data_IF_202393956445
#
_entry.id   IF_202393956445
#
_cell.length_a   1.000
_cell.length_b   1.000
_cell.length_c   1.000
_cell.angle_alpha   90.00
_cell.angle_beta   90.00
_cell.angle_gamma   90.00
#
_symmetry.space_group_name_H-M   'P 1'
#
loop_
_entity.id
_entity.type
_entity.pdbx_description
1 polymer ?
#
# COMPACT_ATOMS: atom_id res chain seq x y z
N UNK A 1 -17.88 11.67 -2.14
CA UNK A 1 -18.40 10.15 -2.04
C UNK A 1 -18.70 9.39 -3.28
N UNK A 2 -18.62 7.86 -3.43
CA UNK A 2 -19.48 7.33 -4.04
C UNK A 2 -21.13 8.08 -4.28
N UNK A 3 -21.37 8.51 -5.55
CA UNK A 3 -22.69 9.23 -5.69
C UNK A 3 -23.57 8.75 -4.57
N UNK A 4 -23.91 9.63 -3.24
CA UNK A 4 -24.94 8.58 -2.57
C UNK A 4 -26.23 8.25 -3.44
N UNK A 5 -26.09 6.57 -3.23
CA UNK A 5 -26.84 5.94 -4.18
C UNK A 5 -28.35 6.56 -4.14
N UNK A 6 -29.11 6.33 -5.12
CA UNK A 6 -30.42 7.59 -5.07
C UNK A 6 -31.37 7.21 -4.26
N UNK A 7 -31.48 6.20 -3.12
CA UNK A 7 -31.74 5.81 -1.87
C UNK A 7 -31.36 6.45 -1.11
N UNK A 8 -30.05 6.47 -0.37
CA UNK A 8 -29.46 7.56 0.35
C UNK A 8 -29.71 8.96 0.10
N UNK A 9 -29.52 9.36 -1.12
CA UNK A 9 -29.82 10.87 -1.71
C UNK A 9 -31.10 11.22 -1.33
N UNK A 10 -32.34 10.43 -1.63
CA UNK A 10 -33.32 10.76 -1.33
C UNK A 10 -33.75 11.33 0.35
N UNK A 11 -33.25 9.82 1.39
CA UNK A 11 -33.27 9.72 2.56
C UNK A 11 -32.73 10.70 3.24
N UNK A 12 -31.38 11.82 2.15
CA UNK A 12 -30.77 12.51 3.23
C UNK A 12 -31.29 14.23 2.74
N UNK A 13 -32.13 14.31 1.38
CA UNK A 13 -33.12 15.43 0.91
C UNK A 13 -34.17 14.68 1.91
N UNK A 14 -34.96 13.93 2.51
CA UNK A 14 -36.08 13.60 3.33
C UNK A 14 -35.67 14.33 4.78
N UNK A 15 -34.38 14.01 5.02
CA UNK A 15 -34.17 14.37 6.14
C UNK A 15 -34.06 16.46 6.59
N UNK A 16 -33.44 16.55 5.35
CA UNK A 16 -33.60 18.31 4.93
C UNK A 16 -34.68 19.05 5.00
N UNK A 17 -35.90 17.99 4.27
CA UNK A 17 -37.16 18.67 4.30
C UNK A 17 -37.67 18.76 5.33
N UNK A 18 -37.96 17.52 6.53
CA UNK A 18 -38.29 17.24 7.97
C UNK A 18 -37.89 18.67 8.47
N UNK A 19 -36.29 18.88 9.11
CA UNK A 19 -35.77 20.45 9.06
C UNK A 19 -36.48 21.41 8.95
N UNK A 20 -37.00 21.61 7.73
CA UNK A 20 -37.28 23.00 6.81
C UNK A 20 -38.60 22.89 7.62
N UNK A 21 -39.25 21.78 7.63
CA UNK A 21 -41.18 21.88 8.09
C UNK A 21 -40.93 21.80 9.69
N UNK A 22 -39.63 21.72 10.30
CA UNK A 22 -39.48 21.71 11.68
C UNK A 22 -39.03 22.94 12.17
N UNK A 23 -39.32 24.17 11.20
CA UNK A 23 -38.68 25.69 10.95
C UNK A 23 -37.43 25.66 12.00
N UNK A 24 -36.20 25.01 11.28
CA UNK A 24 -35.12 25.14 12.33
C UNK A 24 -34.26 25.38 10.80
N UNK A 25 -33.44 26.49 11.03
CA UNK A 25 -32.23 26.42 10.30
C UNK A 25 -31.08 25.26 10.79
N UNK A 26 -30.20 25.24 9.99
CA UNK A 26 -28.80 24.45 10.08
C UNK A 26 -28.07 24.55 11.40
N UNK A 27 -27.75 25.59 11.66
CA UNK A 27 -26.85 26.56 13.18
C UNK A 27 -28.12 25.77 14.21
N UNK A 28 -29.30 26.27 14.34
CA UNK A 28 -29.93 25.89 15.22
C UNK A 28 -30.11 24.81 15.84
N UNK A 29 -29.97 23.61 14.85
CA UNK A 29 -30.14 22.27 14.91
C UNK A 29 -28.81 21.89 15.08
N UNK A 30 -28.19 22.13 15.34
CA UNK A 30 -26.05 22.50 15.43
C UNK A 30 -26.47 22.64 16.91
N UNK A 31 -25.86 23.73 17.32
CA UNK A 31 -26.14 24.24 18.79
C UNK A 31 -26.95 23.38 19.87
N UNK A 32 -28.48 23.04 19.01
CA UNK A 32 -29.07 21.78 19.96
C UNK A 32 -28.54 20.48 20.56
N UNK A 33 -27.56 19.95 19.09
CA UNK A 33 -27.22 18.81 19.62
C UNK A 33 -25.57 18.89 19.68
N UNK A 34 -25.32 20.10 20.18
CA UNK A 34 -23.83 20.09 20.51
C UNK A 34 -22.63 20.00 19.28
N UNK A 35 -22.84 20.34 17.74
CA UNK A 35 -22.51 19.78 16.68
C UNK A 35 -21.40 21.13 16.51
N UNK A 36 -20.24 20.88 16.13
CA UNK A 36 -19.41 21.68 15.08
C UNK A 36 -20.68 22.84 13.92
N UNK A 37 -20.10 23.37 13.55
CA UNK A 37 -20.53 24.15 12.09
C UNK A 37 -20.48 23.55 11.23
N UNK A 38 -21.39 23.28 10.83
CA UNK A 38 -21.63 22.74 9.07
C UNK A 38 -21.85 21.25 9.18
N UNK A 39 -21.88 20.64 9.98
CA UNK A 39 -22.26 19.60 10.02
C UNK A 39 -23.73 18.90 9.40
N UNK A 40 -24.29 20.01 9.82
CA UNK A 40 -26.44 19.24 9.38
C UNK A 40 -26.02 19.36 7.66
N UNK A 41 -24.98 20.34 7.37
CA UNK A 41 -24.96 20.63 5.89
C UNK A 41 -24.57 19.57 5.13
N UNK A 42 -23.55 19.10 5.78
CA UNK A 42 -22.83 17.87 5.38
C UNK A 42 -23.61 16.63 5.48
N UNK A 43 -23.99 16.53 6.36
CA UNK A 43 -25.11 15.58 6.00
C UNK A 43 -26.26 15.31 5.34
N UNK A 44 -27.07 16.43 4.83
CA UNK A 44 -27.70 17.08 4.16
C UNK A 44 -27.70 16.99 2.80
N UNK A 45 -26.22 17.16 2.48
CA UNK A 45 -25.76 17.71 1.02
C UNK A 45 -25.18 16.14 0.78
N UNK A 46 -25.02 15.28 1.59
CA UNK A 46 -24.41 13.72 1.51
C UNK A 46 -23.25 13.98 1.67
N UNK A 47 -22.36 14.87 1.82
CA UNK A 47 -21.07 14.73 2.37
C UNK A 47 -20.42 14.02 3.67
N UNK A 48 -21.55 13.47 4.04
CA UNK A 48 -21.06 12.51 5.05
C UNK A 48 -22.33 11.60 5.75
N UNK A 49 -22.12 10.86 5.52
CA UNK A 49 -23.38 9.67 6.17
C UNK A 49 -23.27 10.03 7.55
N UNK A 50 -24.71 9.92 8.09
CA UNK A 50 -24.31 10.13 9.75
C UNK A 50 -25.07 8.93 10.02
N UNK A 51 -24.55 8.43 11.40
CA UNK A 51 -24.62 7.06 11.97
C UNK A 51 -25.80 7.04 12.40
N UNK A 52 -26.86 5.65 11.92
CA UNK A 52 -28.08 5.72 12.81
C UNK A 52 -28.84 6.54 14.04
N UNK A 53 -27.48 6.72 15.18
CA UNK A 53 -28.11 7.36 16.40
C UNK A 53 -27.89 8.75 15.76
N UNK A 54 -27.37 9.41 15.20
CA UNK A 54 -27.21 10.14 15.10
C UNK A 54 -28.59 10.96 13.82
N UNK A 55 -28.94 10.27 13.11
CA UNK A 55 -30.19 10.36 12.61
C UNK A 55 -31.52 9.85 13.58
N UNK A 56 -31.48 9.55 14.37
CA UNK A 56 -32.53 9.16 15.80
C UNK A 56 -32.20 10.54 16.73
N UNK A 57 -31.34 10.81 16.74
CA UNK A 57 -31.45 12.36 17.55
C UNK A 57 -31.50 13.72 16.96
N UNK A 58 -31.62 13.24 15.11
CA UNK A 58 -32.30 14.73 14.72
C UNK A 58 -33.57 14.51 13.95
N UNK A 59 -34.29 13.61 13.99
CA UNK A 59 -35.63 13.18 14.06
C UNK A 59 -36.28 13.35 15.19
N UNK A 60 -35.40 13.53 16.63
CA UNK A 60 -36.38 14.07 17.93
C UNK A 60 -35.67 15.34 18.07
N UNK A 61 -34.64 16.05 17.85
CA UNK A 61 -34.69 17.55 17.87
C UNK A 61 -35.73 18.61 16.93
N UNK A 62 -36.00 17.30 15.80
CA UNK A 62 -36.89 17.66 14.58
C UNK A 62 -38.76 17.74 14.87
N UNK A 63 -38.98 17.08 15.86
CA UNK A 63 -40.10 16.10 16.08
C UNK A 63 -41.04 15.37 14.65
N UNK A 64 -39.96 14.82 14.54
CA UNK A 64 -40.14 13.81 13.41
C UNK A 64 -39.95 12.29 13.77
N UNK A 65 -40.39 11.68 12.69
CA UNK A 65 -40.30 10.00 13.04
C UNK A 65 -39.81 8.95 11.57
N UNK A 66 -39.16 7.72 11.81
CA UNK A 66 -38.63 6.95 10.81
C UNK A 66 -39.80 6.69 9.01
N UNK A 67 -41.12 6.85 10.37
CA UNK A 67 -42.19 7.15 8.80
C UNK A 67 -41.47 8.23 7.78
N UNK A 68 -41.87 8.99 8.20
CA UNK A 68 -41.52 10.11 7.55
C UNK A 68 -40.35 10.37 6.70
N UNK A 69 -38.99 10.18 7.72
CA UNK A 69 -37.91 10.25 6.60
C UNK A 69 -37.76 9.06 5.66
N UNK A 70 -38.67 8.09 5.79
CA UNK A 70 -38.85 6.85 4.93
C UNK A 70 -39.79 7.05 3.50
N UNK A 71 -40.56 8.24 3.64
CA UNK A 71 -41.80 8.45 3.16
C UNK A 71 -41.61 8.66 1.54
N UNK A 72 -42.05 7.98 0.44
CA UNK A 72 -41.55 8.19 -1.07
C UNK A 72 -40.05 7.42 -1.13
N UNK A 73 -39.29 6.83 -0.62
CA UNK A 73 -38.09 6.38 -1.16
C UNK A 73 -38.37 5.43 -2.23
N UNK A 74 -37.21 5.12 -2.76
CA UNK A 74 -37.66 4.36 -3.54
C UNK A 74 -37.02 2.52 -2.84
N UNK A 75 -37.67 1.74 -4.02
CA UNK A 75 -36.96 0.68 -2.89
C UNK A 75 -35.39 0.35 -3.43
N UNK A 76 -34.89 -0.19 -1.97
CA UNK A 76 -33.60 -0.35 -2.02
C UNK A 76 -32.61 -1.62 -3.07
N UNK A 77 -31.76 -1.29 -3.74
CA UNK A 77 -31.12 -2.61 -4.50
C UNK A 77 -30.18 -3.32 -3.41
N UNK A 78 -30.67 -4.90 -3.45
CA UNK A 78 -30.14 -5.65 -2.68
C UNK A 78 -28.82 -6.00 -2.59
N UNK A 79 -28.04 -5.07 -3.28
CA UNK A 79 -26.30 -5.72 -3.98
C UNK A 79 -25.86 -4.07 -2.87
N UNK A 80 -26.38 -3.48 -2.59
CA UNK A 80 -25.02 -2.28 -2.11
C UNK A 80 -25.04 -2.00 -0.81
N UNK A 81 -24.09 -2.91 -0.68
CA UNK A 81 -23.24 -3.18 0.73
C UNK A 81 -21.74 -2.12 0.47
N UNK A 82 -21.79 -0.93 1.68
CA UNK A 82 -21.22 0.06 1.42
C UNK A 82 -19.46 -0.29 1.85
N UNK A 83 -19.00 -0.55 0.42
CA UNK A 83 -17.10 -0.17 0.33
C UNK A 83 -16.31 0.34 0.38
N UNK A 84 -15.11 0.60 0.95
CA UNK A 84 -13.93 1.44 0.99
C UNK A 84 -13.51 1.36 -0.42
N UNK A 85 -13.67 0.38 -1.08
CA UNK A 85 -13.33 -0.11 -2.40
C UNK A 85 -14.43 -1.29 -3.19
N UNK A 86 -14.68 -0.67 -4.72
CA UNK A 86 -15.65 -1.98 -5.26
C UNK A 86 -14.68 -1.42 -6.55
N UNK A 87 -15.09 -2.31 -7.42
CA UNK A 87 -14.91 -2.46 -9.29
C UNK A 87 -16.07 -2.37 -10.02
N UNK A 88 -16.32 -1.66 -11.19
CA UNK A 88 -17.60 -1.28 -12.33
C UNK A 88 -17.06 -1.86 -13.62
N UNK A 89 -17.83 -2.60 -14.43
CA UNK A 89 -17.34 -2.64 -15.54
C UNK A 89 -16.93 -1.66 -16.78
N UNK A 90 -16.13 -1.79 -17.02
CA UNK A 90 -16.10 -0.37 -18.23
C UNK A 90 -15.57 -1.27 -19.46
N UNK A 91 -16.26 -1.73 -19.94
CA UNK A 91 -15.94 -2.33 -21.34
C UNK A 91 -14.93 -3.60 -21.34
N UNK A 92 -13.56 -3.38 -21.26
CA UNK A 92 -12.99 -4.40 -21.78
C UNK A 92 -11.85 -3.95 -20.16
N UNK A 93 -12.08 -3.17 -19.74
CA UNK A 93 -11.27 -3.01 -18.47
C UNK A 93 -12.56 -2.61 -17.27
N UNK A 94 -11.57 -2.25 -16.01
CA UNK A 94 -12.18 -1.89 -14.72
C UNK A 94 -12.25 -0.44 -14.11
N UNK A 95 -13.05 -0.18 -13.83
CA UNK A 95 -12.73 1.36 -12.86
C UNK A 95 -13.05 0.90 -11.41
N UNK A 96 -12.28 0.91 -10.65
CA UNK A 96 -11.78 0.71 -9.46
C UNK A 96 -12.64 2.16 -8.51
N UNK A 97 -13.01 1.78 -7.86
CA UNK A 97 -13.47 2.99 -6.96
C UNK A 97 -13.16 3.30 -5.87
N UNK A 98 -12.40 4.30 -5.05
CA UNK A 98 -12.07 3.90 -3.89
C UNK A 98 -11.80 5.87 -2.95
N UNK A 99 -11.72 5.71 -1.79
CA UNK A 99 -11.99 7.36 -1.06
C UNK A 99 -10.33 7.82 -1.14
N UNK A 100 -10.28 8.63 -0.91
CA UNK A 100 -8.68 9.24 -1.26
C UNK A 100 -8.93 10.73 -0.77
N UNK A 101 -8.56 10.95 0.69
CA UNK A 101 -8.76 12.36 1.32
C UNK A 101 -10.10 13.10 1.02
N UNK A 102 -10.27 13.89 0.22
CA UNK A 102 -11.79 14.28 -0.08
C UNK A 102 -12.21 13.79 -1.11
N UNK A 103 -11.65 12.86 -1.82
CA UNK A 103 -12.04 12.85 -3.31
C UNK A 103 -12.38 11.10 -3.47
N UNK A 104 -13.67 10.83 -4.41
CA UNK A 104 -14.02 9.80 -4.49
C UNK A 104 -12.84 9.59 -6.10
N UNK A 105 -11.56 8.35 -5.43
CA UNK A 105 -11.10 7.93 -6.52
C UNK A 105 -11.12 7.22 -7.55
N UNK A 106 -11.09 7.37 -8.59
CA UNK A 106 -11.30 6.24 -9.62
C UNK A 106 -9.91 5.79 -10.20
N UNK A 107 -9.28 4.57 -9.92
CA UNK A 107 -8.34 4.16 -10.59
C UNK A 107 -8.87 3.39 -12.32
N UNK A 108 -8.21 3.17 -13.35
CA UNK A 108 -8.52 2.33 -14.51
C UNK A 108 -7.77 1.27 -14.43
N UNK A 109 -7.87 0.17 -14.14
CA UNK A 109 -7.35 -0.51 -14.55
C UNK A 109 -7.58 -1.76 -15.93
N UNK A 110 -6.65 -1.36 -16.76
CA UNK A 110 -6.84 -1.80 -18.50
C UNK A 110 -6.70 -3.73 -18.13
N UNK A 111 -7.57 -4.15 -19.25
CA UNK A 111 -7.69 -5.61 -19.62
C UNK A 111 -8.23 -6.29 -18.54
N UNK A 112 -8.79 -5.73 -17.17
CA UNK A 112 -9.13 -6.77 -16.28
C UNK A 112 -10.55 -7.01 -16.33
N UNK A 113 -11.02 -7.40 -15.63
CA UNK A 113 -12.35 -8.47 -14.99
C UNK A 113 -13.08 -8.26 -13.68
N UNK A 114 -14.27 -7.87 -13.42
CA UNK A 114 -15.20 -7.51 -12.38
C UNK A 114 -14.21 -9.21 -11.90
N UNK A 115 -14.84 -10.48 -11.91
CA UNK A 115 -14.26 -12.01 -11.28
C UNK A 115 -12.70 -11.46 -10.97
N UNK A 116 -11.98 -11.11 -11.67
CA UNK A 116 -10.40 -10.99 -11.29
C UNK A 116 -10.35 -10.16 -9.98
N UNK A 117 -10.96 -8.96 -10.49
CA UNK A 117 -10.77 -8.24 -8.98
C UNK A 117 -11.10 -8.66 -7.76
N UNK A 118 -12.82 -9.23 -8.06
CA UNK A 118 -13.15 -10.29 -6.37
C UNK A 118 -12.62 -11.51 -6.94
N UNK A 119 -11.36 -11.92 -7.41
CA UNK A 119 -10.49 -13.04 -6.67
C UNK A 119 -9.54 -12.36 -6.14
N UNK A 120 -8.74 -11.34 -6.69
CA UNK A 120 -8.05 -10.77 -5.57
C UNK A 120 -8.09 -10.14 -4.15
N UNK A 121 -9.43 -9.64 -3.78
CA UNK A 121 -10.08 -9.13 -3.18
C UNK A 121 -10.35 -10.47 -1.65
N UNK A 122 -10.56 -11.43 -2.76
CA UNK A 122 -11.13 -12.78 -1.68
C UNK A 122 -9.80 -13.52 -1.15
N UNK A 123 -8.90 -13.18 -2.51
CA UNK A 123 -7.72 -13.92 -1.58
C UNK A 123 -6.98 -13.28 -0.45
N UNK A 124 -6.88 -11.75 -0.26
CA UNK A 124 -6.72 -10.79 0.57
C UNK A 124 -7.67 -11.30 1.66
N UNK A 125 -9.18 -11.15 2.00
CA UNK A 125 -10.26 -11.23 2.72
C UNK A 125 -10.31 -12.78 3.58
N UNK A 126 -9.95 -13.87 2.90
CA UNK A 126 -9.81 -14.86 3.26
C UNK A 126 -8.66 -15.77 4.14
N UNK A 127 -7.35 -14.43 3.55
CA UNK A 127 -6.22 -15.17 3.98
C UNK A 127 -6.32 -14.22 5.59
N UNK A 128 -6.92 -12.86 5.85
CA UNK A 128 -7.47 -11.95 6.60
C UNK A 128 -8.24 -13.03 7.91
N UNK A 129 -9.27 -13.42 7.24
CA UNK A 129 -9.99 -14.48 7.97
C UNK A 129 -9.93 -15.11 9.42
N UNK A 130 -8.44 -16.20 8.85
CA UNK A 130 -7.63 -16.82 9.99
C UNK A 130 -7.34 -15.93 10.97
N UNK A 131 -7.25 -14.02 10.74
CA UNK A 131 -7.44 -13.42 12.19
C UNK A 131 -8.02 -13.84 13.78
N UNK A 132 -9.57 -14.21 12.71
CA UNK A 132 -10.56 -15.01 13.47
C UNK A 132 -10.17 -15.80 14.72
N UNK A 133 -9.19 -16.76 14.53
CA UNK A 133 -9.13 -18.06 15.71
C UNK A 133 -7.46 -17.83 16.09
N UNK A 134 -6.76 -16.96 15.27
CA UNK A 134 -5.36 -16.38 15.61
C UNK A 134 -5.05 -15.99 16.85
N UNK A 135 -4.25 -17.53 17.54
CA UNK A 135 -3.01 -16.49 18.55
C UNK A 135 -2.55 -15.50 18.84
N UNK A 136 -2.31 -14.21 19.35
CA UNK A 136 -1.83 -12.61 19.40
C UNK A 136 -0.29 -13.05 18.76
N UNK A 137 0.56 -13.60 18.94
CA UNK A 137 1.70 -14.17 17.90
C UNK A 137 1.74 -14.31 16.30
N UNK A 138 0.41 -14.62 15.98
CA UNK A 138 0.36 -15.49 14.43
C UNK A 138 -0.05 -13.96 13.82
N UNK A 139 -1.19 -13.06 14.80
CA UNK A 139 -1.51 -12.13 14.21
C UNK A 139 -0.81 -11.61 12.81
N UNK A 140 0.24 -11.09 13.17
CA UNK A 140 1.60 -9.93 12.32
C UNK A 140 1.43 -11.05 11.20
N UNK A 141 2.63 -12.22 11.14
CA UNK A 141 2.09 -13.19 10.35
C UNK A 141 0.98 -13.54 9.12
N UNK A 142 -0.17 -14.03 10.00
CA UNK A 142 -1.16 -13.80 8.78
C UNK A 142 -1.70 -12.51 7.85
N UNK A 143 -1.53 -11.54 8.56
CA UNK A 143 -2.11 -10.11 7.66
C UNK A 143 -0.74 -9.89 6.79
N UNK A 144 0.57 -10.11 7.00
CA UNK A 144 1.51 -10.29 5.87
C UNK A 144 1.45 -11.35 4.93
N UNK A 145 1.28 -12.10 5.22
CA UNK A 145 0.89 -13.22 4.31
C UNK A 145 -0.40 -12.95 3.36
N UNK A 146 -0.94 -12.44 4.09
CA UNK A 146 -2.32 -12.52 3.01
C UNK A 146 -2.22 -11.02 2.03
N UNK A 147 -1.84 -9.62 2.30
CA UNK A 147 -1.27 -9.16 1.86
C UNK A 147 -0.39 -9.00 0.54
N UNK A 148 0.91 -10.01 1.07
CA UNK A 148 1.85 -10.83 -0.07
C UNK A 148 1.16 -11.58 -0.95
N UNK A 149 0.16 -12.54 -0.69
CA UNK A 149 -0.57 -13.46 -2.06
C UNK A 149 -1.43 -12.70 -2.54
N UNK A 150 -1.86 -11.69 -1.95
CA UNK A 150 -2.91 -10.99 -2.93
C UNK A 150 -2.39 -10.20 -3.62
N UNK A 151 -1.37 -9.40 -3.78
CA UNK A 151 -0.50 -8.48 -4.56
C UNK A 151 0.44 -9.56 -5.70
N UNK A 152 0.69 -10.79 -5.03
CA UNK A 152 1.11 -11.89 -6.01
C UNK A 152 0.28 -12.25 -7.10
N UNK A 153 -1.37 -12.37 -6.48
CA UNK A 153 -1.91 -12.60 -7.11
C UNK A 153 -2.66 -11.55 -8.42
N UNK A 154 -2.63 -10.21 -7.90
CA UNK A 154 -3.09 -9.14 -8.71
C UNK A 154 -1.89 -9.48 -10.05
N UNK A 155 -0.53 -9.42 -9.93
CA UNK A 155 0.69 -9.21 -10.66
C UNK A 155 0.74 -10.28 -11.23
N UNK A 156 -0.04 -11.40 -10.95
CA UNK A 156 0.19 -12.82 -11.83
C UNK A 156 -1.30 -12.37 -13.10
N UNK A 157 -2.48 -12.15 -12.18
CA UNK A 157 -3.31 -12.04 -13.37
C UNK A 157 -3.46 -10.54 -14.29
N UNK A 158 -2.25 -9.56 -13.88
CA UNK A 158 -2.90 -8.49 -14.63
C UNK A 158 -1.21 -7.78 -14.56
N UNK A 159 -0.11 -8.75 -15.34
CA UNK A 159 1.10 -8.58 -15.62
C UNK A 159 1.77 -7.10 -16.29
N UNK A 160 0.34 -6.44 -17.44
CA UNK A 160 0.83 -5.38 -17.49
C UNK A 160 0.42 -4.40 -17.09
N UNK A 161 -0.16 -4.30 -15.33
CA UNK A 161 -0.23 -3.86 -14.99
C UNK A 161 1.00 -3.01 -14.46
N UNK A 162 0.57 -1.50 -13.99
CA UNK A 162 1.90 -0.75 -13.05
C UNK A 162 1.90 -1.73 -11.75
N UNK A 163 2.89 -2.14 -11.14
CA UNK A 163 2.99 -2.97 -10.03
C UNK A 163 2.58 -2.08 -8.58
N UNK A 164 3.43 -0.78 -8.75
CA UNK A 164 3.08 0.14 -7.55
C UNK A 164 1.57 0.58 -7.46
N UNK A 165 1.09 0.83 -8.53
CA UNK A 165 -0.37 0.80 -8.55
C UNK A 165 -1.40 -0.10 -8.55
N UNK A 166 -1.15 -1.37 -8.63
CA UNK A 166 -1.55 -2.31 -7.64
C UNK A 166 -1.65 -2.51 -6.35
N UNK A 167 0.04 -2.51 -5.62
CA UNK A 167 -0.14 -1.68 -4.49
C UNK A 167 -0.75 -0.90 -3.68
N UNK A 168 -0.59 0.43 -4.40
CA UNK A 168 -1.38 1.78 -3.71
C UNK A 168 -2.97 1.95 -3.90
N UNK A 169 -3.37 1.13 -5.02
CA UNK A 169 -4.59 1.33 -5.49
C UNK A 169 -5.54 0.49 -5.22
N UNK A 170 -5.07 -0.92 -5.06
CA UNK A 170 -5.81 -2.11 -5.05
C UNK A 170 -5.78 -2.55 -3.75
N UNK A 171 -4.40 -3.15 -3.67
CA UNK A 171 -3.68 -4.07 -2.21
C UNK A 171 -4.41 -2.84 -1.04
N UNK A 172 -3.44 -1.99 -0.77
CA UNK A 172 -3.77 -0.78 0.05
C UNK A 172 -4.97 -0.45 0.83
N UNK A 173 -6.04 -0.31 -0.03
CA UNK A 173 -7.28 -0.04 -0.40
C UNK A 173 -8.12 -0.89 -0.11
N UNK A 174 -8.11 -2.00 -0.31
CA UNK A 174 -8.65 -3.44 -0.17
C UNK A 174 -7.92 -3.41 1.39
N UNK A 175 -6.60 -3.44 1.86
CA UNK A 175 -6.51 -3.81 3.26
C UNK A 175 -6.91 -2.66 4.24
N UNK A 176 -7.15 -1.73 3.73
CA UNK A 176 -7.89 -0.39 5.11
C UNK A 176 -9.60 -0.68 5.27
N UNK A 177 -9.99 -1.24 3.70
CA UNK A 177 -11.68 -1.88 3.93
C UNK A 177 -12.17 -2.74 5.07
N UNK A 178 -12.50 -2.13 6.06
CA UNK A 178 -12.71 -2.85 7.14
C UNK A 178 -13.75 -4.42 6.87
N UNK A 179 -14.35 -4.27 6.12
CA UNK A 179 -15.15 -5.55 5.18
C UNK A 179 -14.47 -6.70 5.46
N UNK A 180 -12.91 -6.30 4.76
CA UNK A 180 -12.09 -7.63 4.20
C UNK A 180 -10.98 -8.22 5.57
N UNK A 181 -11.57 -7.55 6.87
CA UNK A 181 -11.31 -8.01 8.02
C UNK A 181 -11.85 -8.71 9.18
N UNK A 182 -12.14 -9.83 9.89
CA UNK A 182 -12.83 -9.92 10.87
C UNK A 182 -12.99 -8.76 11.49
N UNK A 183 -14.95 -9.36 12.09
CA UNK A 183 -15.55 -8.25 12.31
C UNK A 183 -15.26 -7.51 13.99
N UNK A 184 -14.36 -8.59 14.69
CA UNK A 184 -13.73 -8.18 16.05
C UNK A 184 -12.69 -7.03 16.14
N UNK A 185 -12.65 -6.90 14.91
CA UNK A 185 -11.57 -5.96 14.44
C UNK A 185 -12.11 -4.55 13.66
N UNK A 186 -13.67 -4.43 13.67
CA UNK A 186 -14.25 -3.08 12.92
C UNK A 186 -13.68 -2.04 13.67
N UNK A 187 -12.95 -1.64 14.78
CA UNK A 187 -13.35 -0.50 15.48
C UNK A 187 -11.28 -0.27 15.03
N UNK A 188 -10.48 -0.95 14.96
CA UNK A 188 -9.29 -0.74 14.49
C UNK A 188 -9.33 0.27 13.49
N UNK A 189 -7.83 1.22 13.29
CA UNK A 189 -7.61 2.42 12.23
C UNK A 189 -6.74 0.96 11.07
N UNK A 190 -7.38 0.62 10.29
CA UNK A 190 -6.61 -0.27 9.22
C UNK A 190 -5.06 0.64 8.62
N UNK A 191 -5.50 2.11 8.41
CA UNK A 191 -3.95 2.45 8.28
C UNK A 191 -3.16 2.73 8.60
N UNK A 192 -3.43 2.65 10.07
CA UNK A 192 -2.07 2.17 11.01
C UNK A 192 -1.43 0.56 11.13
N UNK A 193 -2.59 0.06 11.18
CA UNK A 193 -1.92 -1.61 10.46
C UNK A 193 -1.46 -1.58 9.49
N UNK A 194 -1.96 -0.88 8.81
CA UNK A 194 -1.20 -1.12 7.31
C UNK A 194 0.70 -0.41 7.02
N UNK A 195 0.63 0.75 7.91
CA UNK A 195 2.22 0.92 7.76
C UNK A 195 3.05 0.35 8.95
N UNK A 196 2.87 -0.95 9.34
CA UNK A 196 3.95 -2.27 9.18
C UNK A 196 3.59 -3.12 8.79
N UNK A 197 2.50 -3.67 8.45
CA UNK A 197 1.91 -4.78 8.02
C UNK A 197 2.49 -4.88 6.43
N UNK A 198 2.43 -3.74 5.56
CA UNK A 198 2.86 -3.65 4.92
C UNK A 198 4.16 -2.73 4.11
N UNK A 199 4.83 -2.77 5.10
CA UNK A 199 6.62 -3.33 5.00
C UNK A 199 6.91 -4.36 4.77
N UNK A 200 6.02 -5.19 5.99
CA UNK A 200 6.97 -6.99 6.05
C UNK A 200 6.04 -7.46 4.88
N UNK A 201 5.09 -7.29 4.23
CA UNK A 201 4.30 -7.91 3.14
C UNK A 201 5.79 -7.43 2.23
N UNK A 202 5.47 -6.39 1.65
CA UNK A 202 6.74 -5.84 0.37
C UNK A 202 8.24 -6.78 0.83
N UNK A 203 8.88 -7.30 2.10
CA UNK A 203 10.21 -7.91 2.55
C UNK A 203 10.08 -9.35 1.69
N UNK A 204 8.25 -9.67 2.09
CA UNK A 204 8.11 -10.91 2.04
C UNK A 204 7.37 -11.54 0.41
N UNK A 205 6.76 -10.94 -0.46
CA UNK A 205 6.59 -10.39 -2.02
C UNK A 205 8.42 -10.08 -2.51
N UNK A 206 9.12 -9.49 -1.87
CA UNK A 206 10.46 -9.67 -2.65
C UNK A 206 11.35 -10.97 -2.57
N UNK A 207 10.96 -12.07 -1.49
CA UNK A 207 11.79 -13.22 -1.08
C UNK A 207 10.93 -13.63 -1.93
N UNK A 208 9.35 -14.43 -2.09
CA UNK A 208 9.36 -15.13 -3.00
C UNK A 208 8.71 -15.08 -4.61
N UNK A 209 9.11 -14.01 -4.66
CA UNK A 209 9.18 -13.44 -6.17
C UNK A 209 10.67 -13.73 -6.60
N UNK A 210 11.54 -13.19 -6.05
CA UNK A 210 13.41 -13.50 -6.40
C UNK A 210 13.69 -15.02 -6.23
N UNK A 211 13.26 -15.42 -4.86
CA UNK A 211 14.09 -15.83 -3.90
C UNK A 211 14.28 -17.89 -4.74
N UNK A 212 13.15 -17.96 -5.44
CA UNK A 212 13.71 -19.64 -6.19
C UNK A 212 14.82 -19.19 -7.72
N UNK A 213 14.34 -18.22 -8.12
CA UNK A 213 15.17 -18.14 -9.23
C UNK A 213 16.95 -17.41 -8.98
N UNK A 214 17.03 -16.82 -7.69
CA UNK A 214 18.22 -16.55 -7.41
C UNK A 214 18.72 -18.10 -6.70
N UNK A 215 17.95 -18.77 -6.13
CA UNK A 215 18.30 -19.82 -5.69
C UNK A 215 18.94 -21.20 -6.34
N UNK A 216 18.33 -20.63 -7.73
CA UNK A 216 18.72 -21.89 -8.79
C UNK A 216 20.15 -21.28 -9.44
N UNK A 217 20.78 -19.76 -8.79
CA UNK A 217 21.89 -19.55 -9.40
C UNK A 217 23.08 -19.52 -7.63
N UNK A 218 22.38 -20.12 -7.01
CA UNK A 218 23.66 -20.30 -5.89
C UNK A 218 23.59 -18.88 -5.51
N UNK A 219 22.63 -18.31 -4.98
CA UNK A 219 22.65 -16.86 -4.12
C UNK A 219 20.38 -17.42 -3.84
N UNK A 220 21.13 -17.25 -2.09
CA UNK A 220 20.07 -16.75 -1.35
C UNK A 220 19.28 -15.80 -1.16
N UNK A 221 18.12 -15.18 -1.10
CA UNK A 221 17.17 -14.14 -0.51
C UNK A 221 16.09 -14.67 0.49
N UNK A 222 17.11 -14.01 1.95
CA UNK A 222 15.75 -14.41 3.12
C UNK A 222 15.42 -13.45 3.74
N UNK A 223 14.14 -13.08 4.92
CA UNK A 223 13.86 -12.26 5.83
C UNK A 223 15.09 -13.34 7.15
N UNK A 224 15.44 -12.44 7.62
CA UNK A 224 16.32 -12.91 8.78
C UNK A 224 15.61 -12.87 10.35
N UNK A 225 16.08 -13.74 10.86
CA UNK A 225 15.39 -13.30 12.27
C UNK A 225 16.17 -12.05 13.37
N UNK A 226 15.86 -11.99 14.32
CA UNK A 226 16.60 -10.96 15.17
C UNK A 226 17.50 -11.82 15.52
N UNK A 227 17.67 -13.29 15.80
CA UNK A 227 19.23 -13.56 16.36
C UNK A 227 20.23 -13.48 14.99
N UNK A 228 19.50 -13.97 14.13
CA UNK A 228 20.03 -14.10 12.85
C UNK A 228 20.77 -12.40 11.99
N UNK A 229 20.17 -11.31 12.15
CA UNK A 229 20.18 -10.43 11.66
C UNK A 229 21.61 -9.56 13.07
N UNK A 230 21.42 -10.01 14.30
CA UNK A 230 22.52 -9.72 15.80
C UNK A 230 23.68 -10.32 15.12
N UNK A 231 23.77 -12.15 14.59
CA UNK A 231 24.92 -12.51 14.10
C UNK A 231 25.68 -11.86 13.05
N UNK A 232 24.95 -11.94 11.89
CA UNK A 232 25.43 -11.00 10.98
C UNK A 232 26.14 -9.78 11.35
N UNK A 233 25.43 -8.96 12.12
CA UNK A 233 26.19 -7.69 12.50
C UNK A 233 27.31 -7.97 13.20
N UNK A 234 27.06 -8.93 14.38
CA UNK A 234 28.67 -9.00 14.86
C UNK A 234 29.37 -9.79 14.01
N UNK A 235 29.37 -10.00 13.39
CA UNK A 235 30.40 -10.88 12.44
C UNK A 235 30.95 -10.25 11.45
N UNK A 236 29.74 -8.64 11.02
CA UNK A 236 30.64 -7.78 10.37
C UNK A 236 31.73 -7.05 10.88
N UNK A 237 32.78 -7.18 10.65
CA UNK A 237 34.25 -6.17 11.03
C UNK A 237 34.17 -4.62 10.79
N UNK A 238 33.07 -4.11 10.12
CA UNK A 238 32.37 -2.38 10.32
C UNK A 238 32.82 -1.67 11.50
N UNK A 239 33.69 -0.65 10.72
CA UNK A 239 34.02 0.70 11.88
C UNK A 239 32.53 1.08 11.76
N UNK A 240 31.57 1.40 11.73
CA UNK A 240 30.73 2.33 12.03
C UNK A 240 29.36 0.92 12.70
N UNK A 241 28.72 1.44 14.00
CA UNK A 241 28.01 1.13 14.55
C UNK A 241 26.73 0.96 14.02
N UNK A 242 26.06 0.01 13.75
CA UNK A 242 25.04 -0.87 12.98
C UNK A 242 23.83 -0.94 13.86
N UNK A 243 22.53 -0.82 13.84
CA UNK A 243 21.41 -1.60 13.74
C UNK A 243 20.73 -2.15 13.28
N UNK A 244 20.69 -3.32 14.16
CA UNK A 244 20.34 -5.03 13.21
C UNK A 244 19.02 -4.71 12.83
N UNK A 245 17.90 -4.32 13.21
CA UNK A 245 16.81 -3.89 12.94
C UNK A 245 16.40 -3.09 11.72
N UNK A 246 17.56 -2.67 11.10
CA UNK A 246 17.80 -2.07 9.83
C UNK A 246 17.74 -3.02 8.68
N UNK A 247 17.90 -4.28 9.08
CA UNK A 247 17.99 -5.23 7.52
C UNK A 247 16.90 -5.79 7.38
N UNK A 248 16.54 -5.57 6.45
CA UNK A 248 15.17 -5.59 5.99
C UNK A 248 15.07 -7.57 5.51
N UNK A 249 16.09 -7.54 4.29
CA UNK A 249 16.67 -8.72 3.52
C UNK A 249 17.93 -9.08 3.05
N UNK A 250 18.35 -10.15 3.68
CA UNK A 250 19.45 -11.11 3.72
C UNK A 250 20.18 -11.58 1.85
N UNK A 251 20.76 -11.41 1.63
CA UNK A 251 21.70 -11.99 0.75
C UNK A 251 22.87 -12.69 1.16
N UNK A 252 23.15 -13.91 0.86
CA UNK A 252 24.13 -15.27 0.83
C UNK A 252 24.29 -15.54 -0.58
N UNK A 253 25.62 -15.93 -0.62
CA UNK A 253 26.00 -16.92 -1.65
C UNK A 253 26.79 -18.27 -1.36
N UNK A 254 26.07 -19.28 -2.30
CA UNK A 254 26.64 -20.19 -1.85
C UNK A 254 27.98 -20.62 -2.03
N UNK A 255 28.94 -21.37 -1.11
CA UNK A 255 30.02 -21.19 -1.28
C UNK A 255 30.78 -23.26 -0.62
N UNK A 256 31.82 -23.85 -1.08
CA UNK A 256 32.22 -24.77 -1.08
C UNK A 256 31.92 -25.02 0.88
N UNK A 257 32.55 -23.79 1.80
CA UNK A 257 32.64 -23.42 2.95
C UNK A 257 31.34 -23.21 3.66
N UNK A 258 30.06 -23.12 2.87
CA UNK A 258 28.32 -22.70 3.71
C UNK A 258 28.13 -21.57 2.90
N UNK A 259 26.75 -21.13 3.13
CA UNK A 259 26.32 -19.88 2.45
C UNK A 259 27.28 -18.68 3.32
N UNK A 260 27.65 -17.91 2.35
CA UNK A 260 28.49 -16.26 2.79
C UNK A 260 28.03 -15.05 2.39
N UNK A 261 27.47 -14.38 3.53
CA UNK A 261 26.59 -12.85 3.43
C UNK A 261 27.82 -11.87 2.72
N UNK A 262 27.05 -11.62 1.36
CA UNK A 262 27.09 -10.32 0.62
C UNK A 262 26.70 -9.63 0.22
N UNK A 263 25.60 -9.29 1.34
CA UNK A 263 24.54 -7.80 1.18
C UNK A 263 23.28 -8.00 1.62
N UNK A 264 22.93 -6.84 1.68
CA UNK A 264 21.51 -6.85 2.73
C UNK A 264 20.94 -5.57 1.31
N UNK A 265 19.02 -6.30 1.26
CA UNK A 265 17.99 -5.40 0.41
C UNK A 265 17.34 -4.67 1.19
N UNK A 266 17.63 -3.19 0.76
CA UNK A 266 16.90 -2.19 1.89
C UNK A 266 15.14 -2.17 0.69
N UNK A 267 14.10 -2.68 1.24
CA UNK A 267 12.90 -3.19 0.72
C UNK A 267 11.94 -1.86 0.85
N UNK A 268 11.31 -1.01 0.55
CA UNK A 268 10.53 -0.06 1.06
C UNK A 268 9.55 0.22 0.09
N UNK A 269 8.12 0.52 0.38
CA UNK A 269 7.09 0.88 -0.42
C UNK A 269 6.82 2.35 -1.07
N UNK A 270 7.25 3.53 0.09
CA UNK A 270 7.73 4.66 -0.51
C UNK A 270 8.82 4.89 0.38
N UNK A 271 9.37 6.18 -0.31
CA UNK A 271 10.12 6.72 0.25
C UNK A 271 10.52 7.73 1.59
N UNK A 272 9.42 8.56 2.04
CA UNK A 272 9.17 9.25 2.41
C UNK A 272 10.18 10.01 3.48
N UNK A 273 10.02 10.72 4.35
CA UNK A 273 11.36 11.37 5.03
C UNK A 273 12.85 9.82 5.40
N UNK A 274 11.44 8.37 5.71
CA UNK A 274 12.67 8.00 6.64
C UNK A 274 13.96 6.76 5.63
N UNK A 275 13.43 7.55 4.57
CA UNK A 275 15.04 6.78 4.27
C UNK A 275 16.15 7.05 4.74
N UNK A 276 16.42 7.63 5.18
CA UNK A 276 17.45 8.12 5.92
C UNK A 276 17.75 7.53 7.31
N UNK A 277 17.00 6.90 7.38
CA UNK A 277 17.16 5.58 8.41
C UNK A 277 17.92 4.12 7.73
N UNK A 278 17.83 4.43 6.57
CA UNK A 278 18.51 2.86 6.23
C UNK A 278 20.27 3.48 5.41
N UNK A 279 19.92 4.94 5.32
CA UNK A 279 21.19 5.26 4.81
C UNK A 279 22.82 4.98 5.72
N UNK A 280 23.01 5.39 6.96
CA UNK A 280 23.86 4.84 7.48
C UNK A 280 24.39 3.26 7.12
N UNK A 281 23.84 2.45 7.65
CA UNK A 281 23.53 1.16 7.45
C UNK A 281 24.27 0.86 6.04
N UNK A 282 23.36 1.21 4.77
CA UNK A 282 24.36 1.41 3.18
C UNK A 282 25.52 1.84 3.11
N UNK A 283 25.53 2.86 3.50
CA UNK A 283 27.10 3.62 3.17
C UNK A 283 28.28 2.54 4.18
N UNK A 284 28.16 2.09 5.51
CA UNK A 284 28.54 0.96 6.11
C UNK A 284 29.21 -0.20 5.46
N UNK A 285 28.09 -0.68 5.31
CA UNK A 285 28.11 -1.80 4.18
C UNK A 285 29.18 -1.68 3.03
N UNK A 286 28.46 -0.54 1.97
CA UNK A 286 29.31 -0.26 0.61
C UNK A 286 30.60 -0.17 0.74
N UNK A 287 31.13 0.74 2.16
CA UNK A 287 32.15 0.94 2.42
C UNK A 287 33.43 -0.34 2.46
N UNK A 288 32.45 -1.62 3.33
CA UNK A 288 33.17 -2.73 3.23
C UNK A 288 33.48 -3.58 2.37
N UNK A 289 32.54 -2.99 1.37
CA UNK A 289 32.65 -4.27 0.00
C UNK A 289 31.04 -4.83 -0.57
N UNK A 290 30.50 -4.61 0.86
CA UNK A 290 29.24 -5.07 1.02
C UNK A 290 28.47 -4.78 0.16
N UNK A 291 27.48 -5.63 -0.67
CA UNK A 291 26.25 -5.22 -1.95
C UNK A 291 24.57 -4.75 -0.69
N UNK A 292 24.35 -3.37 -1.25
CA UNK A 292 23.20 -2.83 -0.36
C UNK A 292 21.99 -1.90 -1.14
N UNK A 293 21.45 -3.00 -1.98
CA UNK A 293 20.45 -2.23 -3.42
C UNK A 293 19.44 -1.94 -2.52
N UNK A 294 18.51 -0.55 -3.10
CA UNK A 294 17.17 -0.08 -2.59
C UNK A 294 16.26 -0.83 -3.39
N UNK A 295 15.28 -1.73 -2.68
CA UNK A 295 13.71 -2.17 -3.91
C UNK A 295 12.76 -1.56 -3.65
N UNK A 296 11.97 -1.08 -4.14
CA UNK A 296 11.09 0.31 -3.94
C UNK A 296 9.46 -0.06 -4.88
N UNK A 297 8.29 0.17 -4.24
CA UNK A 297 7.27 0.50 -5.46
C UNK A 297 7.39 1.74 -5.59
N UNK A 298 8.35 3.23 -5.16
CA UNK A 298 8.37 4.30 -5.16
C UNK A 298 6.90 4.75 -5.05
N UNK A 299 6.04 4.30 -4.41
CA UNK A 299 4.48 4.98 -4.15
C UNK A 299 4.38 6.16 -3.51
N UNK A 300 3.53 6.95 -4.86
CA UNK A 300 3.53 8.33 -4.03
C UNK A 300 2.42 9.01 -4.86
N UNK A 301 1.29 9.44 -4.80
CA UNK A 301 -0.17 10.13 -5.72
C UNK A 301 0.54 11.35 -4.63
N UNK A 302 -0.66 12.48 -5.63
CA UNK A 302 -1.47 13.13 -4.75
C UNK A 302 -2.76 13.05 -4.79
N UNK A 303 -3.61 13.08 -4.04
CA UNK A 303 -5.02 12.77 -3.43
C UNK A 303 -5.73 13.79 -4.77
N UNK A 304 -6.83 13.01 -5.58
CA UNK A 304 -7.68 13.57 -6.70
C UNK A 304 -8.64 12.45 -6.99
N UNK A 305 -9.86 12.82 -8.09
CA UNK A 305 -10.28 11.94 -8.66
C UNK A 305 -9.66 10.76 -9.14
N UNK A 306 -8.69 11.09 -9.75
CA UNK A 306 -7.65 10.51 -11.02
C UNK A 306 -6.60 10.47 -10.86
N UNK A 307 -6.18 9.80 -9.45
CA UNK A 307 -4.97 10.55 -9.01
C UNK A 307 -3.94 9.17 -9.69
N UNK A 308 -2.82 10.30 -9.93
CA UNK A 308 -1.55 9.82 -10.52
C UNK A 308 -0.34 9.19 -9.70
N UNK A 309 0.01 7.73 -9.65
CA UNK A 309 1.56 7.28 -8.64
C UNK A 309 2.51 8.20 -9.38
N UNK A 310 2.50 8.87 -8.99
CA UNK A 310 4.11 9.49 -9.27
C UNK A 310 5.44 9.03 -8.99
N UNK A 311 4.97 8.91 -7.69
CA UNK A 311 6.60 8.24 -6.94
C UNK A 311 7.47 9.27 -6.28
N UNK A 312 8.61 9.35 -5.69
CA UNK A 312 9.00 10.30 -5.20
C UNK A 312 10.61 10.65 -5.35
N UNK A 313 10.85 9.76 -6.75
CA UNK A 313 12.19 10.17 -7.58
C UNK A 313 12.36 10.87 -8.13
N UNK A 314 11.29 11.47 -8.47
CA UNK A 314 10.74 12.86 -9.69
C UNK A 314 11.66 12.84 -11.20
N UNK A 315 12.08 13.34 -11.62
CA UNK A 315 12.91 13.56 -13.25
C UNK A 315 14.11 12.98 -12.87
N UNK A 316 14.43 12.06 -14.26
CA UNK A 316 15.72 12.27 -14.38
C UNK A 316 16.94 12.57 -15.11
N UNK A 317 16.25 14.35 -15.46
CA UNK A 317 16.85 15.44 -15.60
C UNK A 317 16.65 16.75 -14.99
N UNK A 318 17.64 17.74 -14.70
CA UNK A 318 16.71 18.67 -14.57
C UNK A 318 16.41 18.72 -12.69
N UNK A 319 14.72 18.67 -12.86
CA UNK A 319 14.34 19.02 -11.05
C UNK A 319 14.83 17.82 -10.67
N UNK A 320 15.84 16.93 -10.20
CA UNK A 320 16.00 15.77 -9.91
C UNK A 320 15.28 16.15 -8.47
N UNK A 321 14.71 15.07 -7.61
CA UNK A 321 14.51 14.97 -5.72
C UNK A 321 15.39 14.94 -5.09
N UNK A 322 15.62 14.99 -4.47
CA UNK A 322 16.16 15.24 -3.31
C UNK A 322 17.00 13.15 -2.98
N UNK A 323 15.92 12.85 -2.71
CA UNK A 323 15.62 11.26 -2.72
C UNK A 323 16.52 10.72 -4.08
N UNK A 324 16.37 10.99 -5.34
CA UNK A 324 17.13 10.85 -6.82
C UNK A 324 18.59 11.18 -6.48
N UNK A 325 18.97 12.30 -6.09
CA UNK A 325 20.59 12.42 -5.33
C UNK A 325 21.01 12.06 -4.98
N UNK A 326 20.49 10.95 -3.57
CA UNK A 326 20.99 10.33 -2.74
C UNK A 326 21.27 9.27 -3.37
N UNK A 327 20.81 8.70 -4.40
CA UNK A 327 20.97 7.53 -5.01
C UNK A 327 22.61 7.81 -6.26
N UNK A 328 21.91 8.88 -7.30
CA UNK A 328 22.72 8.93 -8.51
C UNK A 328 23.85 9.65 -8.31
N UNK A 329 23.90 10.88 -7.24
CA UNK A 329 24.92 11.67 -6.43
C UNK A 329 25.93 11.04 -5.71
N UNK A 330 25.31 11.15 -4.37
CA UNK A 330 25.86 10.62 -3.37
C UNK A 330 26.05 8.90 -3.55
N UNK A 331 25.63 8.02 -4.40
CA UNK A 331 25.60 6.99 -3.85
C UNK A 331 25.36 6.16 -2.79
N UNK A 332 24.50 6.48 -1.92
CA UNK A 332 23.69 6.01 -0.50
C UNK A 332 23.87 4.60 -0.68
N UNK A 333 23.21 3.83 -1.31
CA UNK A 333 22.61 2.77 -1.95
C UNK A 333 23.45 1.84 -3.37
N UNK A 334 23.73 0.79 -3.33
CA UNK A 334 24.14 0.26 -4.37
C UNK A 334 23.35 -0.26 -5.44
N UNK A 335 22.68 0.99 -6.26
CA UNK A 335 21.65 1.05 -7.06
C UNK A 335 20.32 1.13 -6.60
N UNK A 336 19.50 1.66 -7.22
CA UNK A 336 17.83 1.80 -6.80
C UNK A 336 16.74 0.92 -7.55
N UNK A 337 15.79 0.27 -7.30
CA UNK A 337 15.34 -0.89 -8.64
C UNK A 337 13.75 -0.64 -8.34
N UNK A 338 13.08 -0.21 -8.86
CA UNK A 338 11.65 0.62 -8.91
C UNK A 338 10.46 -0.17 -9.69
N UNK A 339 9.50 -0.78 -8.97
CA UNK A 339 8.33 -0.94 -9.70
C UNK A 339 7.35 -0.56 -10.22
N UNK A 340 7.84 0.94 -9.93
CA UNK A 340 6.47 1.81 -10.52
C UNK A 340 7.22 2.13 -11.73
N UNK A 341 6.17 1.85 -12.75
CA UNK A 341 6.33 2.11 -14.13
C UNK A 341 6.02 3.57 -14.63
N UNK A 342 5.97 4.68 -13.91
CA UNK A 342 6.26 6.05 -14.03
C UNK A 342 7.51 6.43 -13.41
N UNK A 343 8.05 6.04 -12.69
CA UNK A 343 9.42 6.88 -12.25
C UNK A 343 10.38 6.53 -13.76
N UNK A 344 11.25 8.18 -13.84
CA UNK A 344 11.79 7.61 -14.86
C UNK A 344 13.28 7.00 -14.51
N UNK A 345 13.80 6.09 -15.47
CA UNK A 345 15.08 5.68 -15.05
C UNK A 345 16.43 6.55 -15.05
N UNK A 346 17.21 6.19 -14.57
CA UNK A 346 18.71 7.30 -14.55
C UNK A 346 19.46 6.99 -15.87
N UNK A 347 20.09 8.11 -16.37
CA UNK A 347 21.23 8.15 -17.31
C UNK A 347 22.00 7.04 -17.94
N UNK A 348 22.44 6.06 -18.50
CA UNK A 348 23.16 5.30 -19.10
C UNK A 348 24.51 5.67 -18.68
N UNK A 349 24.66 7.04 -18.41
CA UNK A 349 26.20 7.00 -18.22
C UNK A 349 26.66 6.92 -17.37
N UNK A 350 25.51 6.76 -15.81
CA UNK A 350 25.98 6.60 -14.74
C UNK A 350 26.38 5.34 -14.34
N UNK A 351 27.19 4.94 -13.49
CA UNK A 351 27.82 3.78 -12.84
C UNK A 351 26.34 2.92 -12.35
N UNK A 352 26.19 1.63 -12.84
CA UNK A 352 25.05 0.83 -12.39
C UNK A 352 24.61 0.61 -10.89
N UNK A 353 25.53 0.90 -9.59
CA UNK A 353 25.53 1.09 -8.97
C UNK A 353 24.72 2.50 -7.94
N UNK A 354 25.09 3.57 -9.34
CA UNK A 354 24.33 5.01 -9.16
C UNK A 354 22.80 5.14 -9.99
N UNK A 355 22.55 3.98 -10.19
CA UNK A 355 21.22 3.95 -11.27
C UNK A 355 19.73 4.01 -10.60
N UNK A 356 18.56 4.42 -10.42
CA UNK A 356 17.95 4.22 -10.32
C UNK A 356 17.40 3.57 -11.92
N UNK A 357 16.65 2.17 -11.91
CA UNK A 357 16.20 1.70 -12.72
C UNK A 357 15.05 0.81 -12.44
N UNK A 358 14.52 1.16 -13.72
CA UNK A 358 12.58 0.35 -13.77
C UNK A 358 12.75 -0.97 -14.03
N UNK A 359 12.05 -2.06 -13.09
CA UNK A 359 12.01 -3.03 -13.48
C UNK A 359 10.42 -3.72 -13.62
N UNK A 360 10.46 -5.19 -14.25
CA UNK A 360 9.54 -5.72 -14.64
C UNK A 360 9.44 -6.77 -13.60
N UNK A 361 8.21 -6.68 -12.92
CA UNK A 361 7.43 -7.46 -12.08
C UNK A 361 6.70 -9.09 -12.76
N UNK A 362 7.18 -8.99 -14.06
CA UNK A 362 6.19 -10.03 -14.50
C UNK A 362 7.43 -11.54 -14.40
N UNK A 363 8.38 -11.23 -14.15
CA UNK A 363 9.51 -11.82 -14.16
C UNK A 363 10.68 -11.72 -13.46
N UNK A 364 10.77 -13.29 -12.48
CA UNK A 364 12.11 -12.77 -11.63
C UNK A 364 13.34 -12.86 -12.42
N UNK A 365 13.80 -12.63 -13.27
CA UNK A 365 14.81 -12.97 -14.26
C UNK A 365 14.84 -11.30 -15.06
N UNK A 366 14.92 -10.36 -14.42
CA UNK A 366 15.03 -9.05 -14.40
C UNK A 366 16.37 -8.18 -14.00
N UNK A 367 16.18 -7.19 -14.01
CA UNK A 367 16.58 -6.07 -14.08
C UNK A 367 17.65 -6.25 -12.50
N UNK A 368 17.18 -6.14 -11.50
CA UNK A 368 17.34 -6.43 -10.11
C UNK A 368 18.27 -7.93 -9.79
N UNK A 369 17.31 -8.96 -10.19
CA UNK A 369 18.31 -10.39 -10.16
C UNK A 369 19.86 -9.98 -10.55
N UNK A 370 19.09 -9.76 -12.15
CA UNK A 370 20.79 -9.77 -12.92
C UNK A 370 21.78 -8.62 -12.27
N UNK A 371 21.43 -7.66 -11.45
CA UNK A 371 22.45 -6.71 -10.91
C UNK A 371 22.99 -7.88 -9.48
N UNK A 372 21.79 -8.11 -8.70
CA UNK A 372 22.01 -9.02 -7.27
C UNK A 372 23.61 -10.30 -8.05
N UNK A 373 23.17 -11.42 -9.09
CA UNK A 373 24.00 -12.33 -9.82
C UNK A 373 25.04 -11.71 -9.70
N UNK A 374 25.49 -10.53 -10.75
CA UNK A 374 26.62 -9.40 -11.11
C UNK A 374 27.48 -9.10 -9.83
N UNK A 375 26.61 -8.98 -8.67
CA UNK A 375 27.42 -8.42 -7.53
C UNK A 375 28.01 -9.64 -6.52
N UNK A 376 26.81 -10.96 -6.49
CA UNK A 376 28.23 -11.82 -5.95
C UNK A 376 29.37 -12.74 -7.01
N UNK A 377 29.24 -12.53 -8.18
CA UNK A 377 30.14 -13.08 -8.92
C UNK A 377 31.63 -12.47 -8.60
N UNK A 378 31.35 -10.96 -8.66
CA UNK A 378 32.11 -9.64 -7.84
C UNK A 378 32.63 -10.00 -6.24
N UNK A 379 32.07 -10.27 -5.76
CA UNK A 379 32.28 -10.44 -4.14
C UNK A 379 32.74 -11.86 -4.40
N UNK A 380 32.77 -12.86 -4.57
CA UNK A 380 33.61 -13.76 -5.14
C UNK A 380 34.58 -13.86 -5.80
N UNK A 381 35.01 -12.96 -6.40
CA UNK A 381 36.52 -12.62 -7.27
C UNK A 381 37.82 -11.85 -6.12
N UNK A 382 36.75 -11.28 -5.22
CA UNK A 382 37.87 -10.70 -4.68
C UNK A 382 38.18 -11.18 -2.76
#
# INVERSE_FOLDING_TARGET
>A
MTEAHGYLKALLANLRGLREKAGLSESQLEDRLILGPGWISRFENGETVPSIDMVLALLHEMNANFNQLLDGLPDPEALEVERLIFAEEAGKDIIINFRYANHDAQYKLQGASLDQFEEVIKTLRDGLARLAVAEKNQSEAFKTDSVARAFLNATSLWPAANPSDLWWFLVYRAYCDPFNHPAQFARLDFTQSWKRTGGWALEEILVRHYGPFLKSKGVNLFIADGAEKQRIVGGLNLEDRIEADKIDVVLTGDTPQGPQFFGVVHVKASFAERRTDDVPLSIALSRAGYTSPLWTMDCKSMPGEKPINRGELGDADGRRSAKRKDIEDEGYFTGCFSYNRLTQPSAAALPAERRVQVCDFSNPDDVFSQFILRRWQQFRST
#
